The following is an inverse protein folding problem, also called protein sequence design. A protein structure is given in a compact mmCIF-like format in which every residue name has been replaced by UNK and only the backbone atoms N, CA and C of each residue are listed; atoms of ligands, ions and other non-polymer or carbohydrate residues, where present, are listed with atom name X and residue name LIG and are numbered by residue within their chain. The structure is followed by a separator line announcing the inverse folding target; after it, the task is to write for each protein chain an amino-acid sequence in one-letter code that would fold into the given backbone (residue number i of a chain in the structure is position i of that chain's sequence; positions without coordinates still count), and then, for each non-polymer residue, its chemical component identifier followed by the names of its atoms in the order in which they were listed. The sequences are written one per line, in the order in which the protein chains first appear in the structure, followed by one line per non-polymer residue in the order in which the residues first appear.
data_IF_576778383580
#
_entry.id   IF_576778383580
#
_cell.length_a   1.000
_cell.length_b   1.000
_cell.length_c   1.000
_cell.angle_alpha   90.00
_cell.angle_beta   90.00
_cell.angle_gamma   90.00
#
_symmetry.space_group_name_H-M   'P 1'
#
loop_
_entity.id
_entity.type
_entity.pdbx_description
1 polymer ?
#
# COMPACT_ATOMS: atom_id res chain seq x y z
N UNK A 1 -2.00 -14.72 21.54
CA UNK A 1 -2.29 -13.53 21.56
C UNK A 1 -2.55 -12.71 21.04
N UNK A 2 -3.54 -11.88 21.29
CA UNK A 2 -4.50 -11.12 20.11
C UNK A 2 -3.15 -9.74 19.66
N UNK A 3 -3.06 -10.02 18.20
CA UNK A 3 -2.00 -8.65 17.90
C UNK A 3 -2.68 -7.65 17.76
N UNK A 4 -1.83 -6.49 18.20
CA UNK A 4 -2.66 -5.08 18.23
C UNK A 4 -3.10 -4.99 17.09
N UNK A 5 -4.19 -4.16 16.97
CA UNK A 5 -4.23 -3.66 15.61
C UNK A 5 -4.27 -2.03 15.33
N UNK A 6 -3.24 -2.29 14.27
CA UNK A 6 -2.82 -1.29 13.52
C UNK A 6 -3.78 -0.31 12.76
N UNK A 7 -4.33 -0.54 11.93
CA UNK A 7 -5.46 -0.09 11.15
C UNK A 7 -6.72 -0.69 11.46
N UNK A 8 -7.69 0.82 11.86
CA UNK A 8 -9.06 0.27 12.01
C UNK A 8 -9.62 1.20 11.30
N UNK A 9 -10.80 0.43 10.17
CA UNK A 9 -11.88 1.28 9.75
C UNK A 9 -13.24 0.69 9.83
N UNK A 10 -14.31 1.51 10.56
CA UNK A 10 -15.72 1.54 10.56
C UNK A 10 -16.90 2.28 9.87
N UNK A 11 -17.66 1.21 9.09
CA UNK A 11 -18.56 2.26 8.41
C UNK A 11 -17.98 3.15 7.45
N UNK A 12 -17.02 3.06 6.73
CA UNK A 12 -16.43 3.82 5.89
C UNK A 12 -16.88 3.60 4.58
N UNK A 13 -17.63 4.98 3.81
CA UNK A 13 -18.41 5.07 3.01
C UNK A 13 -18.27 5.94 2.18
N UNK A 14 -17.80 6.43 0.80
CA UNK A 14 -17.25 7.54 -0.29
C UNK A 14 -18.61 7.67 -1.25
N UNK A 15 -18.84 8.48 -1.38
CA UNK A 15 -19.49 8.99 -2.36
C UNK A 15 -19.02 10.33 -3.04
N UNK A 16 -18.95 10.28 -4.56
CA UNK A 16 -18.33 11.14 -5.68
C UNK A 16 -19.43 11.75 -6.33
N UNK A 17 -19.08 12.71 -6.69
CA UNK A 17 -20.42 13.71 -7.68
C UNK A 17 -21.01 14.37 -6.21
N UNK A 18 -21.72 15.51 -7.19
CA UNK A 18 -22.53 16.92 -6.70
C UNK A 18 -23.51 16.64 -5.80
N UNK A 19 -23.97 15.03 -6.20
CA UNK A 19 -25.27 14.45 -5.70
C UNK A 19 -25.13 13.34 -4.79
N UNK A 20 -24.08 12.88 -4.42
CA UNK A 20 -23.16 11.28 -4.22
C UNK A 20 -23.51 10.11 -5.30
N UNK A 21 -23.70 10.45 -6.85
CA UNK A 21 -24.26 10.05 -7.54
C UNK A 21 -23.18 8.34 -8.06
N UNK A 22 -22.17 8.43 -7.69
CA UNK A 22 -21.13 7.35 -7.74
C UNK A 22 -21.02 7.21 -6.49
N UNK A 23 -21.09 5.54 -5.70
CA UNK A 23 -20.45 5.33 -4.66
C UNK A 23 -19.24 4.56 -4.91
N UNK A 24 -18.21 4.91 -4.16
CA UNK A 24 -17.10 4.48 -4.12
C UNK A 24 -16.47 3.41 -3.18
N UNK A 25 -17.50 3.18 -2.05
CA UNK A 25 -17.35 2.45 -0.76
C UNK A 25 -18.44 2.55 -0.02
N UNK A 26 -19.14 1.52 0.35
CA UNK A 26 -20.48 1.85 1.23
C UNK A 26 -20.15 0.85 2.73
N UNK A 27 -19.95 1.15 3.51
CA UNK A 27 -20.34 0.66 5.27
C UNK A 27 -18.89 0.02 5.33
N UNK A 28 -17.68 -0.10 4.66
CA UNK A 28 -16.62 -0.86 4.79
C UNK A 28 -16.20 -1.01 6.44
N UNK A 29 -16.04 -2.10 6.54
CA UNK A 29 -15.53 -2.29 8.68
C UNK A 29 -14.10 -3.01 8.24
N UNK A 30 -13.54 -3.18 8.36
CA UNK A 30 -11.96 -3.71 8.43
C UNK A 30 -10.94 -3.72 9.50
N UNK A 31 -10.10 -4.61 10.20
CA UNK A 31 -9.23 -4.59 11.26
C UNK A 31 -7.90 -5.26 10.71
N UNK A 32 -6.87 -4.56 10.48
CA UNK A 32 -5.44 -5.23 10.46
C UNK A 32 -4.57 -4.80 11.35
N UNK A 33 -3.93 -5.71 11.44
CA UNK A 33 -2.89 -6.21 12.64
C UNK A 33 -1.48 -6.06 12.68
N UNK A 34 -0.97 -6.06 13.71
CA UNK A 34 0.23 -5.67 13.41
C UNK A 34 1.38 -6.74 12.80
N UNK A 35 1.83 -6.63 11.97
CA UNK A 35 2.65 -7.67 10.94
C UNK A 35 1.88 -8.30 9.96
N UNK A 36 0.45 -8.01 10.03
CA UNK A 36 -0.50 -8.81 8.70
C UNK A 36 -0.54 -8.09 7.64
N UNK A 37 0.13 -9.31 6.52
CA UNK A 37 -0.04 -8.70 5.04
C UNK A 37 -1.69 -8.91 4.48
N UNK A 38 -2.37 -8.32 4.48
CA UNK A 38 -3.60 -7.83 3.83
C UNK A 38 -3.87 -7.39 2.05
N UNK A 39 -3.92 -8.40 1.40
CA UNK A 39 -4.12 -8.29 0.48
C UNK A 39 -5.94 -7.79 -0.48
N UNK A 40 -6.04 -6.77 -0.97
CA UNK A 40 -7.03 -5.91 -1.40
C UNK A 40 -7.15 -6.41 -3.17
N UNK A 41 -8.37 -7.44 -3.19
CA UNK A 41 -8.47 -7.59 -4.59
C UNK A 41 -9.99 -7.49 -5.08
N UNK A 42 -10.23 -7.32 -6.05
CA UNK A 42 -11.47 -7.37 -7.00
C UNK A 42 -11.75 -6.48 -8.47
N UNK A 43 -12.92 -6.29 -9.08
CA UNK A 43 -12.72 -6.26 -10.48
C UNK A 43 -12.74 -4.21 -10.22
N UNK A 44 -11.95 -3.39 -11.46
CA UNK A 44 -11.71 -2.20 -11.26
C UNK A 44 -12.83 -1.38 -11.51
N UNK A 45 -12.82 -0.25 -10.17
CA UNK A 45 -13.77 0.32 -9.92
C UNK A 45 -14.50 -0.18 -8.75
N UNK A 46 -14.17 -0.94 -8.55
CA UNK A 46 -14.89 -1.66 -7.10
C UNK A 46 -14.37 -1.07 -5.73
N UNK A 47 -13.76 -0.20 -5.70
CA UNK A 47 -13.51 0.99 -4.59
C UNK A 47 -12.16 0.61 -3.68
N UNK A 48 -11.17 -0.21 -4.54
CA UNK A 48 -9.68 -0.69 -3.75
C UNK A 48 -8.84 0.81 -3.51
N UNK A 49 -8.18 1.13 -4.50
CA UNK A 49 -8.08 2.31 -4.19
C UNK A 49 -8.27 3.41 -3.72
N UNK A 50 -9.29 3.44 -3.53
CA UNK A 50 -10.82 4.40 -3.05
C UNK A 50 -10.01 4.43 -1.41
N UNK A 51 -10.26 3.21 -0.93
CA UNK A 51 -10.24 2.51 0.37
C UNK A 51 -8.74 2.52 1.35
N UNK A 52 -7.86 2.04 -0.05
CA UNK A 52 -6.47 2.26 0.61
C UNK A 52 -5.92 3.91 0.62
N UNK A 53 -6.34 4.46 -0.43
CA UNK A 53 -5.94 5.76 -0.37
C UNK A 53 -6.62 6.59 1.20
N UNK A 54 -8.40 6.23 1.58
CA UNK A 54 -8.62 6.80 2.50
C UNK A 54 -7.92 6.91 3.99
N UNK A 55 -7.25 5.07 3.70
CA UNK A 55 -6.19 4.40 5.10
C UNK A 55 -5.34 6.22 4.82
N UNK A 56 -4.68 6.54 4.16
CA UNK A 56 -3.67 7.60 4.33
C UNK A 56 -4.41 9.17 4.06
N UNK A 57 -5.18 9.02 4.29
CA UNK A 57 -6.43 10.69 3.81
C UNK A 57 -5.75 11.36 2.47
N UNK A 58 -5.37 10.79 2.36
CA UNK A 58 -5.37 10.82 -0.02
C UNK A 58 -7.00 11.13 -0.16
N UNK A 59 -7.51 10.22 0.16
CA UNK A 59 -9.17 10.64 0.09
C UNK A 59 -10.10 10.92 1.55
N UNK A 60 -11.05 11.54 1.37
CA UNK A 60 -11.64 11.93 2.54
C UNK A 60 -12.83 10.84 2.47
N UNK A 61 -13.17 10.36 3.50
CA UNK A 61 -14.70 9.34 3.37
C UNK A 61 -15.41 10.60 3.50
N UNK A 62 -16.85 10.03 3.09
CA UNK A 62 -17.99 11.11 3.53
C UNK A 62 -18.90 10.49 4.56
N UNK A 63 -18.95 9.30 4.68
CA UNK A 63 -19.38 8.58 6.25
C UNK A 63 -18.32 7.53 7.17
N UNK A 64 -18.32 7.25 8.36
CA UNK A 64 -17.79 6.56 8.74
C UNK A 64 -15.94 6.94 9.34
N UNK A 65 -15.25 6.15 10.11
CA UNK A 65 -14.25 6.29 10.58
C UNK A 65 -12.44 5.29 10.28
N UNK A 66 -11.94 6.33 10.55
CA UNK A 66 -10.53 5.27 10.20
C UNK A 66 -9.34 5.74 10.92
N UNK A 67 -9.00 4.77 12.32
CA UNK A 67 -8.02 5.04 13.01
C UNK A 67 -6.65 3.95 12.27
N UNK A 68 -5.49 4.54 12.50
CA UNK A 68 -4.42 4.24 12.91
C UNK A 68 -3.92 3.99 14.05
N UNK A 69 -3.18 3.20 14.66
CA UNK A 69 -3.17 3.30 16.10
C UNK A 69 -4.31 3.71 17.09
N UNK A 70 -3.90 4.52 17.82
CA UNK A 70 -4.96 5.72 18.61
C UNK A 70 -5.21 6.90 17.83
N UNK A 71 -4.79 6.77 16.90
CA UNK A 71 -5.00 8.70 15.84
C UNK A 71 -6.55 8.14 14.83
N UNK A 72 -7.50 9.04 14.96
CA UNK A 72 -8.16 8.92 14.33
C UNK A 72 -8.19 9.90 13.45
N UNK A 73 -7.68 9.10 11.89
CA UNK A 73 -6.88 9.92 11.09
C UNK A 73 -8.39 10.65 10.01
N UNK A 74 -9.20 10.23 10.50
CA UNK A 74 -10.76 11.01 9.92
C UNK A 74 -11.24 12.12 10.84
N UNK A 75 -10.49 12.94 12.11
CA UNK A 75 -10.80 13.86 12.93
C UNK A 75 -10.11 14.78 12.39
N UNK A 76 -10.65 16.07 11.86
CA UNK A 76 -10.33 17.19 11.27
C UNK A 76 -9.10 17.78 11.56
N UNK A 77 -9.03 17.66 13.07
CA UNK A 77 -8.17 18.45 13.96
C UNK A 77 -6.69 17.67 14.34
N UNK A 78 -6.93 16.53 13.92
CA UNK A 78 -5.40 15.57 13.88
C UNK A 78 -4.39 15.96 12.62
N UNK A 79 -3.37 16.52 13.28
CA UNK A 79 -2.21 16.67 12.28
C UNK A 79 -1.91 15.80 11.35
N UNK A 80 -2.49 15.43 10.08
CA UNK A 80 -2.09 14.67 9.37
C UNK A 80 -0.96 13.88 8.99
N UNK A 81 0.25 14.97 8.99
CA UNK A 81 1.65 14.54 8.69
C UNK A 81 1.91 13.84 9.90
N UNK A 82 1.64 13.66 11.26
CA UNK A 82 2.18 12.71 11.83
C UNK A 82 2.12 11.70 11.66
N UNK A 83 0.51 11.24 11.29
CA UNK A 83 0.10 10.05 10.84
C UNK A 83 0.90 9.44 10.04
N UNK A 84 1.08 10.34 8.39
CA UNK A 84 1.62 10.36 7.25
C UNK A 84 3.31 9.87 7.30
N UNK A 85 3.33 9.96 8.89
CA UNK A 85 5.29 9.86 8.70
C UNK A 85 5.42 8.28 9.09
N UNK A 86 4.15 7.66 9.76
CA UNK A 86 4.12 6.29 9.85
C UNK A 86 3.31 5.41 8.93
N UNK A 87 3.00 5.87 7.99
CA UNK A 87 2.74 5.51 7.08
C UNK A 87 3.91 5.40 5.43
N UNK A 88 4.09 4.25 4.79
CA UNK A 88 4.58 4.63 3.79
C UNK A 88 3.57 3.90 2.88
N UNK A 89 3.82 4.98 1.48
CA UNK A 89 2.66 4.56 0.51
C UNK A 89 3.59 4.83 -0.48
N UNK A 90 2.95 3.73 -1.92
CA UNK A 90 4.06 3.27 -3.27
C UNK A 90 2.79 3.20 -4.17
N UNK A 91 2.28 4.22 -5.07
CA UNK A 91 1.82 3.62 -6.05
C UNK A 91 1.90 2.88 -7.13
N UNK A 92 1.12 2.88 -7.97
CA UNK A 92 1.22 2.25 -9.45
C UNK A 92 1.82 3.22 -10.09
N UNK A 93 1.98 4.57 -10.54
CA UNK A 93 2.77 5.58 -11.22
C UNK A 93 3.64 5.97 -10.16
N UNK A 94 5.08 5.45 -10.24
CA UNK A 94 6.63 5.76 -9.49
C UNK A 94 6.46 6.90 -8.58
N UNK A 95 6.27 7.78 -9.39
CA UNK A 95 5.63 9.38 -8.39
C UNK A 95 6.95 9.56 -8.14
N UNK A 96 8.55 9.06 -8.61
CA UNK A 96 9.68 10.24 -8.60
C UNK A 96 10.21 11.43 -8.96
N UNK A 97 10.65 12.17 -7.73
CA UNK A 97 10.84 13.18 -8.30
C UNK A 97 11.88 14.06 -9.33
N UNK A 98 11.77 13.82 -10.68
CA UNK A 98 12.33 13.98 -12.07
C UNK A 98 13.89 14.56 -11.85
N UNK A 99 13.20 15.58 -10.84
CA UNK A 99 15.12 16.49 -10.73
C UNK A 99 15.67 16.25 -10.18
N UNK A 100 15.48 15.32 -9.00
CA UNK A 100 16.63 14.25 -8.19
C UNK A 100 17.09 13.29 -8.56
N UNK A 101 18.05 13.14 -7.82
CA UNK A 101 18.98 11.22 -8.17
C UNK A 101 18.12 10.78 -7.51
N UNK A 102 18.14 9.35 -7.37
CA UNK A 102 17.91 8.40 -6.75
C UNK A 102 18.47 8.41 -5.07
N UNK A 103 19.07 8.73 -4.40
CA UNK A 103 19.72 9.12 -3.04
C UNK A 103 18.82 10.74 -2.64
N UNK A 104 18.76 11.51 -3.48
CA UNK A 104 17.77 12.26 -3.11
C UNK A 104 16.56 12.16 -2.67
N UNK A 105 16.00 11.50 -4.05
CA UNK A 105 14.58 10.88 -3.93
C UNK A 105 14.06 10.30 -2.17
N UNK A 106 15.11 9.38 -1.92
CA UNK A 106 14.98 8.83 -0.75
C UNK A 106 15.23 9.66 0.60
N UNK A 107 16.18 10.37 0.58
CA UNK A 107 17.05 11.22 1.85
C UNK A 107 15.80 12.78 1.63
N UNK A 108 14.53 12.52 0.85
CA UNK A 108 14.22 14.37 1.11
C UNK A 108 13.02 14.29 2.34
N UNK A 109 12.36 13.36 2.49
CA UNK A 109 11.18 13.32 3.25
C UNK A 109 12.19 13.08 5.03
N UNK A 110 12.89 11.87 5.21
CA UNK A 110 13.93 12.27 6.42
C UNK A 110 14.53 13.02 6.73
N UNK A 111 15.01 13.86 5.89
CA UNK A 111 15.43 15.41 6.24
C UNK A 111 14.83 16.69 6.68
N UNK A 112 13.43 16.25 5.30
CA UNK A 112 12.50 17.59 5.47
C UNK A 112 11.37 17.81 6.74
N UNK A 113 10.82 16.06 6.62
CA UNK A 113 9.88 16.19 8.48
C UNK A 113 10.57 15.61 9.39
N UNK A 114 11.56 14.73 9.12
CA UNK A 114 11.96 14.12 10.70
C UNK A 114 13.32 15.34 11.08
N UNK A 115 13.88 15.71 10.15
CA UNK A 115 15.12 16.55 10.10
C UNK A 115 15.85 16.03 10.53
N UNK A 116 16.69 15.01 9.93
CA UNK A 116 17.49 13.84 10.21
C UNK A 116 18.50 14.43 9.56
N UNK A 117 20.26 14.60 10.30
CA UNK A 117 21.24 15.15 9.62
C UNK A 117 21.40 14.46 8.51
N UNK A 118 21.90 15.16 7.65
CA UNK A 118 22.52 14.46 5.84
C UNK A 118 23.10 13.60 6.09
N UNK A 119 24.54 12.87 7.07
CA UNK A 119 25.10 11.99 6.69
C UNK A 119 24.38 10.59 7.19
N UNK A 120 23.47 10.88 8.20
CA UNK A 120 22.76 9.72 8.66
C UNK A 120 21.46 9.14 7.55
N UNK A 121 20.94 10.27 6.94
CA UNK A 121 19.86 9.99 5.98
C UNK A 121 19.96 9.47 4.72
N UNK A 122 21.47 9.41 4.30
CA UNK A 122 22.48 9.30 3.20
C UNK A 122 23.03 7.87 3.42
N UNK A 123 23.04 7.53 5.01
CA UNK A 123 23.87 6.29 5.18
C UNK A 123 22.53 5.15 4.80
N UNK A 124 21.01 5.53 5.96
CA UNK A 124 20.28 5.06 5.79
C UNK A 124 19.34 4.85 4.12
N UNK A 125 19.51 5.92 3.46
CA UNK A 125 19.36 6.04 2.04
C UNK A 125 20.09 4.37 0.70
N UNK A 126 21.67 4.85 1.20
CA UNK A 126 22.31 3.91 0.80
C UNK A 126 22.04 2.68 1.30
N UNK A 127 22.10 2.41 2.73
CA UNK A 127 21.98 0.74 2.52
C UNK A 127 20.19 0.16 2.19
N UNK A 128 19.09 0.80 2.57
CA UNK A 128 17.85 0.72 1.52
C UNK A 128 17.83 0.47 0.31
N UNK A 129 18.96 1.34 -0.44
CA UNK A 129 19.14 1.02 -2.05
C UNK A 129 19.83 -0.36 -2.38
N UNK A 130 20.78 -0.98 -1.74
CA UNK A 130 21.26 -2.12 -1.27
C UNK A 130 20.41 -3.37 -1.13
N UNK A 131 19.15 -2.94 0.24
CA UNK A 131 18.69 -4.11 0.25
C UNK A 131 17.36 -4.37 -0.95
N UNK A 132 17.18 -2.98 -1.73
CA UNK A 132 16.20 -2.99 -3.23
C UNK A 132 16.89 -3.53 -4.32
N UNK A 133 18.14 -4.00 -3.94
CA UNK A 133 19.27 -4.20 -5.51
C UNK A 133 19.71 -3.47 -5.81
N UNK A 134 19.83 -1.76 -5.99
CA UNK A 134 19.81 -0.85 -6.73
C UNK A 134 20.96 0.22 -5.59
N UNK A 135 22.56 -0.70 -4.74
CA UNK A 135 23.23 -0.17 -4.13
C UNK A 135 24.21 0.99 -5.64
N UNK A 136 24.16 0.46 -6.56
CA UNK A 136 24.95 0.96 -7.52
C UNK A 136 24.43 2.35 -8.43
N UNK A 137 22.89 2.61 -7.99
CA UNK A 137 22.08 3.53 -8.79
C UNK A 137 22.05 4.91 -7.95
N UNK A 138 22.48 5.11 -6.57
CA UNK A 138 22.84 5.89 -5.95
C UNK A 138 22.53 7.55 -6.44
N UNK A 139 23.06 7.79 -7.24
CA UNK A 139 23.47 9.20 -8.07
C UNK A 139 22.62 8.72 -9.72
N UNK A 140 22.01 7.98 -10.31
CA UNK A 140 20.85 8.03 -11.10
C UNK A 140 19.60 8.47 -10.97
N UNK A 141 19.27 9.13 -12.30
CA UNK A 141 18.06 9.63 -12.04
C UNK A 141 16.76 9.08 -12.51
N UNK A 142 15.87 9.59 -12.59
CA UNK A 142 14.90 8.49 -12.66
C UNK A 142 14.60 8.27 -13.72
N UNK A 143 14.58 9.14 -14.87
CA UNK A 143 14.56 9.01 -16.58
C UNK A 143 16.25 7.76 -17.05
N UNK A 144 16.51 7.61 -16.11
CA UNK A 144 17.81 6.61 -16.28
C UNK A 144 17.28 5.21 -15.73
N UNK A 145 16.67 5.02 -15.03
CA UNK A 145 15.90 3.69 -14.33
C UNK A 145 15.46 2.92 -15.21
N UNK A 146 14.86 1.52 -15.17
CA UNK A 146 13.65 1.24 -16.06
C UNK A 146 12.62 0.96 -14.70
N UNK A 147 11.36 0.85 -15.33
CA UNK A 147 9.86 0.48 -14.65
C UNK A 147 10.09 -0.30 -13.35
N UNK A 148 11.01 -1.06 -13.62
CA UNK A 148 10.99 -2.20 -11.96
C UNK A 148 11.85 -1.07 -11.28
N UNK A 149 12.88 -0.85 -11.42
CA UNK A 149 13.86 -0.11 -10.53
C UNK A 149 13.37 1.20 -10.17
N UNK A 150 12.62 1.95 -11.06
CA UNK A 150 12.19 3.36 -10.30
C UNK A 150 11.01 2.74 -9.19
N UNK A 151 10.18 1.29 -9.14
CA UNK A 151 9.32 1.42 -8.48
C UNK A 151 10.16 1.05 -7.08
N UNK A 152 11.40 0.35 -7.26
CA UNK A 152 11.92 -0.21 -6.25
C UNK A 152 12.85 0.87 -5.01
N UNK A 153 13.28 2.18 -6.13
CA UNK A 153 13.20 3.22 -5.45
C UNK A 153 12.16 3.71 -5.06
N UNK A 154 10.98 3.97 -5.28
CA UNK A 154 9.77 4.10 -4.47
C UNK A 154 9.39 3.33 -3.31
N UNK A 155 9.63 2.32 -3.12
CA UNK A 155 9.73 1.62 -2.17
C UNK A 155 10.75 1.70 -1.09
N UNK A 156 12.09 2.16 -1.26
CA UNK A 156 12.94 2.31 -0.84
C UNK A 156 12.87 3.50 0.16
N UNK A 157 12.39 4.88 -0.57
CA UNK A 157 11.86 5.87 -0.37
C UNK A 157 10.91 5.62 0.52
N UNK A 158 9.49 5.14 0.85
CA UNK A 158 8.57 4.88 1.73
C UNK A 158 9.06 4.11 2.51
N UNK A 159 10.55 3.14 2.76
CA UNK A 159 10.27 2.77 3.84
C UNK A 159 11.81 3.39 4.62
N UNK A 160 12.45 4.82 3.55
CA UNK A 160 12.94 5.54 4.57
C UNK A 160 12.68 6.25 6.30
N UNK A 161 11.10 6.59 5.82
CA UNK A 161 10.66 7.10 7.28
C UNK A 161 10.29 5.76 8.13
N UNK A 162 11.10 4.94 7.89
CA UNK A 162 10.31 3.69 9.07
C UNK A 162 8.93 3.78 9.33
N UNK A 163 8.27 3.08 8.62
CA UNK A 163 6.75 3.16 8.73
C UNK A 163 6.14 2.24 9.86
N UNK A 164 5.35 2.08 9.75
CA UNK A 164 4.62 0.89 10.52
C UNK A 164 3.68 0.20 9.97
N UNK A 165 3.26 1.02 8.90
CA UNK A 165 2.35 0.15 7.81
C UNK A 165 3.05 0.50 6.19
N UNK A 166 3.19 -0.38 5.62
CA UNK A 166 3.12 -0.42 4.10
C UNK A 166 2.14 -0.06 3.25
N UNK A 167 1.24 0.88 2.51
CA UNK A 167 0.88 0.83 1.99
C UNK A 167 0.55 0.38 -0.05
N UNK A 168 0.09 -0.47 -0.52
CA UNK A 168 0.86 -0.43 -2.15
C UNK A 168 -0.57 -0.40 -3.22
N UNK A 169 -0.67 0.51 -3.79
CA UNK A 169 -1.75 0.57 -4.37
C UNK A 169 -1.56 0.41 -6.01
N UNK A 170 -1.23 -0.67 -6.16
CA UNK A 170 -1.15 -1.70 -7.64
C UNK A 170 0.27 -1.35 -8.18
N UNK A 171 1.10 -1.75 -7.26
CA UNK A 171 2.71 -1.57 -7.56
C UNK A 171 3.30 -1.94 -8.56
N UNK A 172 2.87 -2.98 -9.55
CA UNK A 172 2.95 -3.55 -10.43
C UNK A 172 2.50 -3.29 -11.94
N UNK A 173 1.31 -2.81 -11.63
CA UNK A 173 0.57 -2.66 -12.85
C UNK A 173 0.92 -2.00 -13.98
N UNK A 174 2.13 -1.21 -13.77
CA UNK A 174 2.36 -0.29 -14.88
C UNK A 174 3.85 -0.53 -15.73
N UNK A 175 4.10 -2.09 -14.72
CA UNK A 175 5.43 -2.59 -15.25
C UNK A 175 5.55 -3.75 -16.16
N UNK A 176 6.47 -3.80 -17.33
CA UNK A 176 6.44 -5.13 -17.74
C UNK A 176 6.72 -6.43 -16.86
N UNK A 177 5.94 -7.15 -17.68
CA UNK A 177 5.90 -8.88 -16.61
C UNK A 177 7.65 -9.35 -16.64
N UNK A 178 8.74 -8.99 -16.72
CA UNK A 178 9.79 -9.54 -16.93
C UNK A 178 10.26 -8.45 -15.73
N UNK A 179 9.81 -7.44 -15.34
CA UNK A 179 10.37 -6.55 -14.10
C UNK A 179 9.33 -6.73 -12.60
N UNK A 180 7.88 -7.17 -12.71
CA UNK A 180 7.21 -7.51 -11.81
C UNK A 180 7.85 -8.39 -10.98
N UNK A 181 8.40 -9.41 -11.01
CA UNK A 181 9.16 -10.43 -10.41
C UNK A 181 10.08 -9.64 -9.39
N UNK A 182 10.98 -8.59 -9.56
CA UNK A 182 11.58 -8.42 -8.55
C UNK A 182 10.94 -7.08 -7.63
N UNK A 183 10.20 -6.55 -7.93
CA UNK A 183 9.11 -5.93 -7.26
C UNK A 183 8.72 -6.94 -6.23
N UNK A 184 8.04 -7.76 -6.87
CA UNK A 184 7.51 -8.48 -5.63
C UNK A 184 8.33 -9.36 -5.19
N UNK A 185 9.46 -9.83 -5.09
CA UNK A 185 10.58 -10.34 -4.40
C UNK A 185 10.84 -9.26 -3.15
N UNK A 186 10.89 -7.99 -3.28
CA UNK A 186 11.17 -6.88 -2.41
C UNK A 186 9.98 -6.91 -1.34
N UNK A 187 8.97 -6.99 -2.12
CA UNK A 187 7.55 -7.08 -0.97
C UNK A 187 7.62 -8.50 -0.06
N UNK A 188 8.11 -9.67 -0.71
CA UNK A 188 7.81 -10.57 0.15
C UNK A 188 8.83 -10.67 1.00
N UNK A 189 10.10 -9.80 0.62
CA UNK A 189 11.28 -10.27 2.07
C UNK A 189 10.41 -8.90 3.01
N UNK A 190 9.58 -8.24 2.63
CA UNK A 190 9.56 -7.06 3.92
C UNK A 190 8.09 -7.73 4.27
N UNK A 191 7.00 -8.87 3.93
CA UNK A 191 6.08 -9.28 3.87
C UNK A 191 7.14 -10.66 5.59
N UNK A 192 8.12 -11.33 4.88
CA UNK A 192 8.80 -12.22 5.97
C UNK A 192 9.50 -11.03 7.33
N UNK A 193 9.78 -9.86 7.37
CA UNK A 193 10.83 -9.56 7.85
C UNK A 193 9.50 -8.79 9.09
N UNK A 194 8.23 -9.72 8.86
CA UNK A 194 6.93 -8.75 9.58
C UNK A 194 6.36 -7.67 9.52
N UNK A 195 6.75 -6.90 8.25
CA UNK A 195 6.10 -5.15 7.88
C UNK A 195 4.44 -5.87 7.66
N UNK A 196 3.85 -4.42 8.43
CA UNK A 196 2.33 -4.96 8.37
C UNK A 196 2.29 -4.01 6.69
N UNK A 197 1.41 -4.78 5.80
CA UNK A 197 0.98 -4.23 4.78
C UNK A 197 -0.29 -4.64 4.30
N UNK A 198 -0.48 -3.35 3.81
CA UNK A 198 -2.24 -3.10 2.98
C UNK A 198 -2.09 -3.17 1.07
N UNK A 199 -1.68 -4.26 0.33
CA UNK A 199 -1.46 -4.14 -1.00
C UNK A 199 -2.99 -4.53 -1.58
N UNK A 200 -3.26 -3.39 -2.38
CA UNK A 200 -4.12 -3.41 -3.59
C UNK A 200 -3.51 -4.53 -4.95
N UNK A 201 -3.28 -5.31 -5.40
CA UNK A 201 -2.87 -6.00 -6.39
C UNK A 201 -3.64 -6.86 -6.98
N UNK A 202 -3.21 -7.37 -8.48
CA UNK A 202 -3.68 -8.59 -9.29
C UNK A 202 -2.86 -9.54 -9.13
N UNK A 203 -1.72 -9.57 -8.46
CA UNK A 203 -0.64 -10.80 -8.06
C UNK A 203 -1.50 -11.92 -7.34
N UNK A 204 -1.87 -12.90 -7.84
CA UNK A 204 -2.18 -14.18 -7.01
C UNK A 204 -1.27 -15.00 -6.60
N UNK A 205 0.58 -14.74 -7.04
CA UNK A 205 1.58 -15.70 -6.49
C UNK A 205 1.67 -15.00 -5.53
N UNK A 206 2.07 -13.70 -5.42
CA UNK A 206 2.24 -12.86 -4.25
C UNK A 206 1.20 -12.96 -3.22
N UNK A 207 -0.23 -13.09 -3.64
CA UNK A 207 -1.12 -13.36 -2.21
C UNK A 207 -1.22 -14.48 -1.64
N UNK A 208 -0.83 -15.37 -2.38
CA UNK A 208 -0.63 -17.13 -1.98
C UNK A 208 1.04 -17.00 -1.16
N UNK A 209 2.03 -16.33 -1.74
CA UNK A 209 2.98 -16.83 -0.16
C UNK A 209 3.29 -15.85 0.36
N UNK A 210 2.29 -14.85 0.74
CA UNK A 210 2.73 -13.49 1.60
C UNK A 210 2.04 -13.20 2.02
N UNK A 211 0.14 -13.02 1.86
CA UNK A 211 -0.97 -12.64 2.53
C UNK A 211 -1.67 -13.48 3.64
N UNK A 212 -1.43 -13.00 4.83
CA UNK A 212 -2.32 -13.68 6.06
C UNK A 212 -4.14 -14.09 5.70
N UNK A 213 -4.15 -12.22 4.82
CA UNK A 213 -5.87 -11.58 4.74
C UNK A 213 -6.06 -11.55 3.36
N UNK A 214 -6.69 -12.02 2.37
CA UNK A 214 -7.41 -11.54 1.60
C UNK A 214 -8.77 -10.83 1.35
N UNK A 215 -9.12 -9.55 1.09
CA UNK A 215 -10.20 -9.06 0.96
C UNK A 215 -10.80 -8.27 -0.37
N UNK A 216 -12.09 -9.57 -0.44
CA UNK A 216 -13.09 -9.30 -1.95
C UNK A 216 -13.11 -7.92 -2.04
N UNK A 217 -12.83 -7.08 -2.88
CA UNK A 217 -14.47 -5.83 -2.70
C UNK A 217 -14.66 -6.28 -4.46
N UNK A 218 -15.95 -5.90 -3.69
CA UNK A 218 -17.03 -5.65 -5.64
C UNK A 218 -18.16 -4.41 -4.88
N UNK A 219 -18.99 -3.45 -5.83
CA UNK A 219 -19.42 -2.47 -5.87
C UNK A 219 -19.30 -1.40 -4.10
N UNK A 220 -18.18 -1.09 -3.80
CA UNK A 220 -17.51 -0.44 -3.11
C UNK A 220 -17.95 -1.51 -1.66
N UNK A 221 -17.97 -2.22 -1.71
CA UNK A 221 -18.44 -3.56 -0.35
C UNK A 221 -17.53 -4.09 -0.04
N UNK A 222 -16.45 -4.55 1.24
CA UNK A 222 -16.37 -6.08 1.19
C UNK A 222 -17.30 -6.79 1.37
N UNK A 223 -17.03 -7.81 0.17
CA UNK A 223 -18.10 -9.06 -0.17
C UNK A 223 -17.48 -10.31 0.84
N UNK A 224 -15.75 -10.54 0.74
CA UNK A 224 -15.65 -11.93 1.09
C UNK A 224 -14.05 -11.17 1.97
N UNK A 225 -13.95 -11.97 3.00
CA UNK A 225 -12.71 -11.57 3.75
C UNK A 225 -12.17 -13.42 4.21
N UNK A 226 -11.12 -13.79 3.67
CA UNK A 226 -10.24 -15.00 4.43
C UNK A 226 -8.98 -15.10 4.23
N UNK A 227 -7.98 -16.44 4.49
CA UNK A 227 -7.30 -16.71 3.82
C UNK A 227 -7.13 -16.52 2.48
N UNK A 228 -5.85 -16.98 2.09
CA UNK A 228 -5.59 -16.77 0.26
C UNK A 228 -6.24 -18.43 -0.08
N UNK A 229 -6.44 -19.40 0.67
CA UNK A 229 -6.79 -20.34 0.57
C UNK A 229 -8.18 -20.67 0.37
N UNK A 230 -8.87 -19.90 1.65
CA UNK A 230 -9.92 -19.60 1.74
C UNK A 230 -10.67 -18.69 0.58
N UNK A 231 -10.28 -17.70 -0.09
CA UNK A 231 -10.90 -17.10 -0.84
C UNK A 231 -10.67 -17.89 -2.23
N UNK A 232 -9.31 -17.83 -2.75
CA UNK A 232 -9.31 -18.48 -3.88
C UNK A 232 -9.45 -19.97 -3.80
N UNK A 233 -9.62 -21.03 -3.14
CA UNK A 233 -9.81 -22.48 -3.89
C UNK A 233 -10.86 -22.44 -3.25
N UNK A 234 -11.48 -22.11 -2.31
CA UNK A 234 -13.16 -22.43 -1.07
C UNK A 234 -14.16 -21.12 -1.53
N UNK A 235 -14.12 -20.09 -2.40
CA UNK A 235 -14.59 -19.24 -2.28
C UNK A 235 -16.26 -19.33 -1.77
N UNK A 236 -16.82 -18.43 -0.66
CA UNK A 236 -18.49 -19.09 -0.89
C UNK A 236 -19.23 -18.06 -1.10
N UNK A 237 -18.53 -16.41 -1.75
CA UNK A 237 -19.70 -16.01 -2.25
C UNK A 237 -19.86 -16.30 -3.68
N UNK A 238 -21.09 -15.92 -4.52
CA UNK A 238 -21.09 -15.87 -5.72
C UNK A 238 -20.60 -14.82 -6.47
N UNK A 239 -20.19 -13.85 -6.08
CA UNK A 239 -19.72 -12.96 -6.81
C UNK A 239 -18.06 -12.91 -6.58
N UNK A 240 -17.46 -13.52 -5.83
CA UNK A 240 -15.97 -14.20 -5.55
C UNK A 240 -16.22 -14.70 -6.85
N UNK A 241 -16.73 -15.86 -6.84
CA UNK A 241 -16.55 -17.36 -7.68
C UNK A 241 -15.88 -16.27 -8.98
N UNK A 242 -17.04 -16.07 -9.43
CA UNK A 242 -17.19 -15.22 -11.10
C UNK A 242 -16.24 -14.39 -10.86
N UNK A 243 -15.52 -13.53 -9.80
CA UNK A 243 -14.38 -12.76 -10.27
C UNK A 243 -13.64 -13.62 -10.80
N UNK A 244 -13.24 -14.74 -9.90
CA UNK A 244 -12.07 -15.64 -9.89
C UNK A 244 -12.21 -16.48 -11.11
N UNK A 245 -13.12 -17.00 -11.63
CA UNK A 245 -13.03 -17.28 -13.35
C UNK A 245 -12.75 -16.32 -14.48
N UNK A 246 -12.33 -15.58 -14.12
CA UNK A 246 -12.32 -14.47 -15.25
C UNK A 246 -10.38 -14.26 -15.16
N UNK A 247 -9.87 -14.55 -13.67
CA UNK A 247 -8.58 -14.35 -13.07
C UNK A 247 -7.75 -15.17 -13.39
N UNK A 248 -8.36 -16.51 -13.23
CA UNK A 248 -7.50 -18.01 -13.43
C UNK A 248 -7.91 -18.72 -14.20
#
# INVERSE_FOLDING_TARGET
MTSEVRVKIRGASKYFGDRGQITALRGVDLDIHAGEVVLIIGPSGSGKSTLLRAINRLETLSEGDIWIEDDRVTDPRVDIRKIRENLGMVFQAFNLFPHLNTLQNITMAPRTVKHEPKADAEANARRLLRRVGLGDKADARPDQLSGGQQQRVAIARALAMSPKVMLFDEPTSALDPEMIKEVLDVMLDLAKEGMTMVVVSHEMGFARAAADKVVFMDEGEIVEVGTPEDVFDRPKESRTKRFLEHIL
#
